data_IF_261002506931
#
_entry.id   IF_261002506931
#
_cell.length_a   1.000
_cell.length_b   1.000
_cell.length_c   1.000
_cell.angle_alpha   90.00
_cell.angle_beta   90.00
_cell.angle_gamma   90.00
#
_symmetry.space_group_name_H-M   'P 1'
#
loop_
_entity.id
_entity.type
_entity.pdbx_description
1 polymer ?
#
# COMPACT_ATOMS: atom_id res chain seq x y z
N UNK A 1 33.44 42.89 25.50
CA UNK A 1 32.41 41.45 25.15
C UNK A 1 32.86 41.31 23.68
N UNK A 2 32.63 39.73 23.30
CA UNK A 2 32.83 39.08 22.49
C UNK A 2 31.63 38.57 21.56
N UNK A 3 31.58 38.65 20.55
CA UNK A 3 30.43 38.12 19.77
C UNK A 3 30.20 37.39 18.86
N UNK A 4 29.66 36.13 18.66
CA UNK A 4 29.88 35.50 17.51
C UNK A 4 28.67 35.73 16.60
N UNK A 5 28.84 36.20 15.51
CA UNK A 5 27.85 36.17 14.63
C UNK A 5 27.53 35.49 13.65
N UNK A 6 26.51 34.53 13.56
CA UNK A 6 26.63 33.45 12.33
C UNK A 6 25.44 33.77 11.51
N UNK A 7 25.37 34.39 10.52
CA UNK A 7 24.49 34.50 9.28
C UNK A 7 24.34 33.49 8.24
N UNK A 8 22.64 32.88 8.09
CA UNK A 8 22.87 31.91 7.30
C UNK A 8 22.83 32.35 5.99
N UNK A 9 22.95 32.42 4.24
CA UNK A 9 22.81 32.82 3.28
C UNK A 9 22.27 31.35 2.62
N UNK A 10 22.12 30.35 3.07
CA UNK A 10 21.65 29.25 2.32
C UNK A 10 21.95 27.99 3.39
N UNK A 11 21.05 26.99 2.86
CA UNK A 11 21.45 25.92 3.70
C UNK A 11 22.35 25.39 3.57
N UNK A 12 23.22 25.17 2.14
CA UNK A 12 24.85 24.55 2.61
C UNK A 12 25.67 25.46 2.82
N UNK A 13 25.19 26.72 3.26
CA UNK A 13 26.47 27.81 3.73
C UNK A 13 26.34 28.63 4.83
N UNK A 14 27.38 29.36 5.57
CA UNK A 14 27.21 29.88 6.56
C UNK A 14 28.48 31.18 6.62
N UNK A 15 27.82 32.00 7.06
CA UNK A 15 28.72 33.21 6.82
C UNK A 15 28.81 33.55 8.53
N UNK A 16 30.40 33.44 8.66
CA UNK A 16 31.05 33.75 10.18
C UNK A 16 31.71 34.75 10.49
N UNK A 17 31.06 35.75 11.38
CA UNK A 17 32.02 36.55 11.65
C UNK A 17 32.01 36.25 13.04
N UNK A 18 33.50 36.92 13.44
CA UNK A 18 33.84 36.83 15.23
C UNK A 18 34.46 38.71 15.08
N UNK A 19 33.53 39.22 16.47
CA UNK A 19 33.39 40.14 16.40
C UNK A 19 34.34 40.11 18.51
N UNK A 20 35.35 41.20 18.39
CA UNK A 20 36.19 41.34 19.09
C UNK A 20 35.87 42.75 19.73
N UNK A 21 35.22 43.13 20.98
CA UNK A 21 35.21 44.28 21.22
C UNK A 21 36.49 45.39 21.07
N UNK A 22 36.14 46.60 21.38
CA UNK A 22 37.08 47.27 21.61
C UNK A 22 37.23 47.34 22.98
N UNK A 23 38.46 47.99 23.45
CA UNK A 23 38.66 47.87 24.75
C UNK A 23 38.44 49.57 25.32
N UNK A 24 37.44 49.34 26.07
CA UNK A 24 37.17 50.84 26.65
C UNK A 24 37.69 52.32 26.90
N UNK A 25 39.02 51.65 27.34
CA UNK A 25 40.00 53.02 27.34
C UNK A 25 40.72 53.20 26.56
N UNK A 26 40.43 54.61 25.38
CA UNK A 26 42.01 55.68 24.73
C UNK A 26 42.70 55.09 24.51
N UNK A 27 43.45 54.40 25.21
CA UNK A 27 45.16 53.42 26.14
C UNK A 27 45.30 52.26 25.60
N UNK A 28 44.16 51.75 25.27
CA UNK A 28 44.53 49.63 25.31
C UNK A 28 44.62 49.57 23.41
N UNK A 29 45.22 48.94 23.36
CA UNK A 29 45.79 48.33 22.06
C UNK A 29 44.62 47.51 21.68
N UNK A 30 44.05 47.81 20.41
CA UNK A 30 43.13 46.59 19.98
C UNK A 30 43.93 45.52 19.77
N UNK A 31 43.61 44.73 20.96
CA UNK A 31 44.22 43.08 20.19
C UNK A 31 43.50 42.49 19.13
N UNK A 32 44.14 42.35 18.01
CA UNK A 32 43.12 41.51 16.70
C UNK A 32 43.85 40.03 16.71
N UNK A 33 43.30 39.01 16.74
CA UNK A 33 44.06 37.32 16.59
C UNK A 33 44.62 37.53 15.37
N UNK A 34 45.92 36.94 15.18
CA UNK A 34 46.24 36.56 13.94
C UNK A 34 45.51 35.71 12.92
N UNK A 35 44.91 34.59 13.47
CA UNK A 35 43.80 34.33 12.58
C UNK A 35 42.22 33.85 13.37
N UNK A 36 41.39 33.66 12.52
CA UNK A 36 40.32 33.00 13.29
C UNK A 36 40.13 31.71 12.75
N UNK A 37 39.65 30.44 13.76
CA UNK A 37 39.75 29.24 13.32
C UNK A 37 38.08 29.18 13.23
N UNK A 38 37.54 28.38 12.38
CA UNK A 38 36.07 27.75 12.57
C UNK A 38 35.83 26.38 12.10
N UNK A 39 35.12 25.99 13.38
CA UNK A 39 34.68 24.48 13.33
C UNK A 39 33.49 24.35 13.41
N UNK A 40 33.15 23.27 12.64
CA UNK A 40 31.57 22.66 12.53
C UNK A 40 31.53 21.19 13.12
N UNK A 41 30.36 21.55 14.30
CA UNK A 41 29.83 19.65 14.58
C UNK A 41 28.95 19.69 14.14
N UNK A 42 28.68 18.03 14.42
CA UNK A 42 27.20 17.86 13.46
C UNK A 42 26.89 17.76 15.51
N UNK A 43 25.54 16.99 15.61
CA UNK A 43 25.14 16.52 16.73
C UNK A 43 25.27 15.61 17.68
N UNK A 44 26.32 14.78 16.96
CA UNK A 44 27.64 13.65 17.00
C UNK A 44 29.17 14.37 17.67
N UNK A 45 29.46 15.80 18.12
CA UNK A 45 30.14 15.89 18.20
C UNK A 45 31.38 15.82 16.83
N UNK A 46 30.82 15.36 15.68
CA UNK A 46 31.68 14.80 14.58
C UNK A 46 32.13 16.29 13.77
N UNK A 47 33.56 16.44 13.50
CA UNK A 47 33.71 17.42 12.51
C UNK A 47 33.60 17.45 11.09
N UNK A 48 32.37 18.31 11.01
CA UNK A 48 32.12 18.66 9.71
C UNK A 48 32.48 19.42 8.66
N UNK A 49 33.50 20.71 9.33
CA UNK A 49 34.59 21.25 8.70
C UNK A 49 35.45 22.07 9.45
N UNK A 50 36.89 21.88 9.50
CA UNK A 50 37.59 23.51 10.09
C UNK A 50 38.48 23.58 8.96
N UNK A 51 38.43 25.05 9.18
CA UNK A 51 39.49 26.46 8.71
C UNK A 51 39.77 27.23 8.83
N UNK A 52 39.34 28.68 8.28
CA UNK A 52 39.70 30.38 8.06
C UNK A 52 39.05 31.25 7.52
N UNK A 53 38.26 30.62 6.86
CA UNK A 53 37.28 31.08 6.06
C UNK A 53 36.14 31.68 6.83
N UNK A 54 35.82 32.76 6.30
CA UNK A 54 34.61 33.38 7.27
C UNK A 54 33.34 32.89 6.59
N UNK A 55 33.10 32.41 5.01
CA UNK A 55 32.11 31.38 4.66
C UNK A 55 32.48 30.18 4.45
N UNK A 56 31.70 29.72 5.06
CA UNK A 56 31.87 28.04 5.33
C UNK A 56 31.11 27.14 4.71
N UNK A 57 31.19 25.97 4.01
CA UNK A 57 30.24 25.12 3.26
C UNK A 57 30.03 24.11 4.64
N UNK A 58 28.39 24.31 4.77
CA UNK A 58 27.37 22.75 5.41
C UNK A 58 27.43 21.83 4.78
N UNK A 59 27.58 20.74 4.85
CA UNK A 59 27.23 19.52 4.06
C UNK A 59 25.67 19.11 4.80
N UNK A 60 24.75 19.91 4.61
CA UNK A 60 23.24 19.82 5.11
C UNK A 60 22.63 18.90 4.64
N UNK A 61 22.78 18.70 3.01
CA UNK A 61 22.28 17.39 2.31
C UNK A 61 22.35 16.05 3.50
N UNK A 62 23.46 15.31 3.52
CA UNK A 62 24.00 14.62 4.58
C UNK A 62 23.33 14.55 6.59
N UNK A 63 22.64 15.85 6.76
CA UNK A 63 22.51 16.30 7.97
C UNK A 63 21.36 15.55 8.38
N UNK A 64 20.82 14.79 9.65
CA UNK A 64 19.23 15.14 9.99
C UNK A 64 18.20 15.92 9.82
N UNK A 65 17.09 15.96 9.44
CA UNK A 65 15.87 16.39 9.70
C UNK A 65 16.17 17.50 10.77
N UNK A 66 16.09 19.03 10.46
CA UNK A 66 16.57 19.91 11.68
C UNK A 66 17.65 19.19 13.27
N UNK A 67 18.48 18.83 12.90
CA UNK A 67 19.46 18.07 13.27
C UNK A 67 20.17 19.39 14.15
N UNK A 68 20.79 19.83 14.97
CA UNK A 68 21.37 20.62 15.61
C UNK A 68 22.96 20.57 15.52
N UNK A 69 23.35 22.09 14.95
CA UNK A 69 25.14 22.12 14.36
C UNK A 69 25.89 23.09 14.66
N UNK A 70 26.47 22.58 15.56
CA UNK A 70 27.48 23.92 16.75
C UNK A 70 28.35 24.14 16.14
N UNK A 71 28.19 25.73 15.63
CA UNK A 71 29.21 26.73 15.23
C UNK A 71 30.73 27.27 16.44
N UNK A 72 31.74 26.56 16.17
CA UNK A 72 32.58 27.46 17.24
C UNK A 72 33.70 28.07 16.33
N UNK A 73 34.14 29.37 17.16
CA UNK A 73 34.85 30.32 15.95
C UNK A 73 35.60 30.72 17.22
N UNK A 74 36.85 30.21 16.75
CA UNK A 74 37.91 30.84 17.75
C UNK A 74 39.15 31.71 17.48
N UNK A 75 39.45 32.62 18.22
CA UNK A 75 40.47 33.85 17.67
C UNK A 75 41.29 33.37 18.63
N UNK A 76 42.68 33.27 17.28
CA UNK A 76 44.34 32.66 18.04
C UNK A 76 45.16 33.72 18.26
N UNK A 77 45.62 34.78 19.63
CA UNK A 77 46.79 35.29 19.35
C UNK A 77 48.20 34.89 19.81
N UNK A 78 49.05 35.37 20.09
CA UNK A 78 50.42 34.95 20.33
C UNK A 78 50.48 34.61 21.89
N UNK A 79 49.30 34.88 22.87
CA UNK A 79 48.88 34.43 24.13
C UNK A 79 48.06 33.62 24.73
N UNK A 80 47.58 32.91 23.47
CA UNK A 80 46.24 32.14 23.85
C UNK A 80 45.20 31.97 22.88
N UNK A 81 44.36 31.06 22.73
CA UNK A 81 42.86 31.11 21.91
C UNK A 81 41.75 31.52 22.91
N UNK A 82 40.66 31.60 22.16
CA UNK A 82 39.30 32.57 22.39
C UNK A 82 38.27 32.17 21.25
N UNK A 83 37.44 31.04 22.24
CA UNK A 83 36.48 30.64 21.51
C UNK A 83 35.06 31.14 21.62
N UNK A 84 34.18 31.67 20.57
CA UNK A 84 32.63 31.09 20.97
C UNK A 84 31.74 30.48 20.45
N UNK A 85 31.12 30.23 20.98
CA UNK A 85 30.17 28.95 20.35
C UNK A 85 28.77 29.20 20.11
N UNK A 86 27.77 28.83 18.97
CA UNK A 86 26.89 29.41 18.35
C UNK A 86 26.13 27.63 18.01
N UNK A 87 24.97 27.34 18.59
CA UNK A 87 24.24 26.57 17.41
C UNK A 87 23.34 26.54 16.87
N UNK A 88 22.98 26.24 15.19
CA UNK A 88 22.28 26.70 14.71
C UNK A 88 21.48 25.11 14.24
N UNK A 89 20.83 25.11 13.44
CA UNK A 89 19.79 23.77 13.23
C UNK A 89 20.08 23.66 11.50
N UNK A 90 20.66 22.13 10.98
CA UNK A 90 20.19 21.65 9.59
C UNK A 90 18.81 21.87 8.75
N UNK A 91 18.38 21.87 7.50
CA UNK A 91 17.40 22.16 7.09
C UNK A 91 16.09 20.82 7.69
N UNK A 92 15.11 21.33 7.56
CA UNK A 92 13.55 20.49 8.13
C UNK A 92 13.88 19.50 6.55
N UNK A 93 14.02 18.26 6.76
CA UNK A 93 13.97 17.44 5.41
C UNK A 93 12.72 16.48 5.72
N UNK A 94 11.84 15.53 4.78
CA UNK A 94 10.95 14.83 4.79
C UNK A 94 11.26 13.65 3.85
N UNK A 95 10.65 12.42 4.20
CA UNK A 95 10.55 11.43 2.68
C UNK A 95 9.21 11.55 2.32
N UNK A 96 8.73 11.55 1.20
CA UNK A 96 7.34 11.84 0.44
C UNK A 96 7.71 10.58 -0.30
N UNK A 97 6.48 9.80 -0.51
CA UNK A 97 6.14 8.53 -1.35
C UNK A 97 5.36 9.05 -2.38
N UNK A 98 5.05 8.81 -3.62
CA UNK A 98 3.88 8.54 -4.32
C UNK A 98 3.63 6.74 -4.12
N UNK A 99 2.44 6.62 -3.47
CA UNK A 99 1.91 5.21 -3.34
C UNK A 99 0.93 4.67 -3.73
N UNK A 100 1.46 3.52 -4.68
CA UNK A 100 -0.24 3.04 -5.50
C UNK A 100 -0.23 2.09 -4.97
N UNK A 101 -1.38 1.66 -4.55
CA UNK A 101 -2.22 0.16 -4.09
C UNK A 101 -3.24 -0.67 -4.31
N UNK A 102 -2.90 -1.54 -5.48
CA UNK A 102 -3.75 -2.50 -5.72
C UNK A 102 -3.91 -3.39 -5.05
N UNK A 103 -5.47 -3.45 -4.31
CA UNK A 103 -5.75 -4.23 -3.43
C UNK A 103 -7.26 -4.46 -3.23
N UNK A 104 -8.19 -5.69 -3.26
CA UNK A 104 -7.25 -6.97 -3.57
C UNK A 104 -6.92 -7.21 -4.87
N UNK A 105 -5.97 -7.99 -4.83
CA UNK A 105 -5.43 -8.81 -6.13
C UNK A 105 -5.74 -10.43 -6.11
N UNK A 106 -5.52 -10.83 -7.30
CA UNK A 106 -5.78 -12.25 -7.78
C UNK A 106 -7.26 -13.11 -6.41
N UNK A 107 -8.52 -11.65 -6.13
CA UNK A 107 -9.68 -12.28 -5.74
C UNK A 107 -9.20 -12.80 -4.13
N UNK A 108 -8.51 -12.55 -3.76
CA UNK A 108 -8.21 -12.30 -1.87
C UNK A 108 -7.64 -11.33 -1.32
N UNK A 109 -8.33 -11.51 -0.25
CA UNK A 109 -8.50 -9.97 0.96
C UNK A 109 -6.98 -10.57 0.88
N UNK A 110 -6.31 -11.09 1.34
CA UNK A 110 -4.93 -10.80 1.50
C UNK A 110 -4.07 -10.59 1.01
N UNK A 111 -3.85 -10.66 -0.90
CA UNK A 111 -2.85 -10.11 -1.44
C UNK A 111 -3.14 -8.62 -1.98
N UNK A 112 -2.25 -7.91 -2.42
CA UNK A 112 -1.95 -7.08 -3.34
C UNK A 112 -0.42 -6.48 -3.83
N UNK A 113 -0.95 -5.85 -4.65
CA UNK A 113 0.72 -5.33 -5.82
C UNK A 113 0.68 -3.88 -4.65
N UNK A 114 1.65 -3.39 -4.81
CA UNK A 114 2.22 -1.59 -5.01
C UNK A 114 3.56 -1.26 -5.25
N UNK A 115 3.33 0.27 -5.69
CA UNK A 115 4.54 1.12 -6.33
C UNK A 115 4.63 1.99 -5.04
N UNK A 116 5.98 1.83 -5.03
CA UNK A 116 6.56 2.93 -4.17
C UNK A 116 7.82 3.64 -5.17
N UNK A 117 7.58 5.41 -4.77
CA UNK A 117 8.19 6.21 -5.31
C UNK A 117 9.11 7.28 -4.27
N UNK A 118 9.51 6.51 -3.38
CA UNK A 118 9.88 7.53 -2.30
C UNK A 118 10.97 8.55 -3.21
N UNK A 119 11.19 9.93 -2.27
CA UNK A 119 11.74 10.62 -2.21
C UNK A 119 12.39 11.72 -1.17
N UNK A 120 13.59 11.84 -0.77
CA UNK A 120 14.25 12.67 0.10
C UNK A 120 13.70 13.74 -0.32
N UNK A 121 13.24 14.86 0.63
CA UNK A 121 13.18 16.63 0.18
C UNK A 121 13.68 17.30 1.37
N UNK A 122 14.52 18.27 1.26
CA UNK A 122 14.42 19.55 2.45
C UNK A 122 14.03 20.86 1.83
N UNK A 123 13.50 21.38 2.75
CA UNK A 123 13.02 23.02 2.67
C UNK A 123 13.88 23.48 1.46
N UNK A 124 13.47 24.58 0.96
CA UNK A 124 14.19 25.58 -0.01
C UNK A 124 14.06 26.61 0.79
N UNK A 125 15.30 27.34 1.03
CA UNK A 125 15.93 28.23 2.13
C UNK A 125 15.02 29.43 1.74
N UNK A 126 14.57 30.38 2.83
CA UNK A 126 14.05 31.63 2.41
C UNK A 126 12.32 31.11 1.71
N UNK A 127 12.00 30.00 1.58
CA UNK A 127 10.93 29.38 0.73
C UNK A 127 9.94 28.75 1.88
N UNK A 128 8.86 28.32 1.09
CA UNK A 128 7.86 26.94 0.99
C UNK A 128 7.80 25.97 0.26
N UNK A 129 9.08 25.94 -0.55
CA UNK A 129 9.18 25.08 -1.54
C UNK A 129 10.03 24.38 -1.31
N UNK A 130 9.56 23.20 -1.48
CA UNK A 130 10.97 21.74 -1.36
C UNK A 130 11.75 21.36 -2.11
N UNK A 131 13.05 20.70 -2.15
CA UNK A 131 13.78 20.34 -3.05
C UNK A 131 14.20 19.18 -2.63
N UNK A 132 14.37 18.05 -3.92
CA UNK A 132 14.90 16.94 -3.93
C UNK A 132 16.58 16.76 -3.39
N UNK A 133 17.05 15.93 -2.72
CA UNK A 133 18.07 15.26 -2.40
C UNK A 133 18.50 13.71 -2.85
N UNK A 134 19.69 13.92 -3.36
CA UNK A 134 19.95 13.01 -4.25
C UNK A 134 20.59 11.99 -2.79
N UNK A 135 20.33 11.93 -1.84
CA UNK A 135 20.20 10.81 -0.40
C UNK A 135 19.85 9.57 -1.06
N UNK A 136 20.38 8.24 -0.91
CA UNK A 136 20.06 7.45 -0.35
C UNK A 136 18.53 7.40 0.36
N UNK A 137 17.91 6.33 -0.13
CA UNK A 137 16.84 5.96 0.25
C UNK A 137 16.57 4.77 0.84
N UNK A 138 16.31 4.47 2.20
CA UNK A 138 15.86 2.80 2.33
C UNK A 138 15.59 2.05 1.59
N UNK A 139 16.01 0.90 1.26
CA UNK A 139 15.13 -0.02 0.66
C UNK A 139 14.24 -0.44 0.78
N UNK A 140 13.47 -0.76 2.40
CA UNK A 140 12.64 -0.97 2.58
C UNK A 140 11.80 -0.42 3.52
N UNK A 141 10.47 -0.01 3.30
CA UNK A 141 9.63 0.81 4.10
C UNK A 141 8.54 -0.42 4.83
N UNK A 142 7.60 0.08 5.71
CA UNK A 142 7.01 -0.56 6.62
C UNK A 142 5.33 -0.01 6.19
N UNK A 143 4.97 -0.60 5.49
CA UNK A 143 2.90 0.19 5.64
C UNK A 143 2.29 -0.64 6.87
N UNK A 144 1.97 -0.08 7.82
CA UNK A 144 0.71 0.09 8.87
C UNK A 144 -0.58 -0.48 8.47
N UNK A 145 -1.25 -1.32 8.29
CA UNK A 145 -2.47 -1.90 7.53
C UNK A 145 -3.70 -1.79 8.44
N UNK A 146 -4.60 -1.19 8.42
CA UNK A 146 -5.89 -1.30 9.55
C UNK A 146 -7.28 -1.24 8.40
N UNK A 147 -8.12 -1.40 9.25
CA UNK A 147 -9.73 -0.93 9.09
C UNK A 147 -10.18 -0.03 9.66
N UNK A 148 -10.65 1.00 9.06
CA UNK A 148 -10.38 2.73 9.68
C UNK A 148 -11.95 2.30 10.40
N UNK A 149 -12.96 1.14 10.58
CA UNK A 149 -14.29 1.32 11.14
C UNK A 149 -13.91 0.87 12.24
N UNK A 150 -12.84 0.52 12.24
CA UNK A 150 -12.53 -0.59 13.84
C UNK A 150 -11.78 0.21 14.75
N UNK A 151 -11.64 0.23 16.01
CA UNK A 151 -10.36 0.36 17.15
C UNK A 151 -9.50 -0.55 17.27
N UNK A 152 -8.88 -0.77 16.08
CA UNK A 152 -7.49 -1.73 16.00
C UNK A 152 -6.09 -1.18 16.04
N UNK A 153 -4.98 -2.27 16.54
CA UNK A 153 -3.84 -2.30 16.51
C UNK A 153 -3.41 -3.00 14.66
N UNK A 154 -3.63 -2.56 13.79
CA UNK A 154 -3.30 -2.69 12.23
C UNK A 154 -2.07 -3.19 12.10
N UNK A 155 -1.94 -4.27 11.43
CA UNK A 155 -0.90 -5.16 11.07
C UNK A 155 0.60 -4.72 10.19
N UNK A 156 1.89 -4.74 10.66
CA UNK A 156 2.63 -4.00 9.86
C UNK A 156 3.35 -4.98 8.66
N UNK A 157 3.52 -4.73 7.66
CA UNK A 157 3.49 -5.23 5.94
C UNK A 157 4.90 -4.73 5.52
N UNK A 158 5.89 -5.29 5.49
CA UNK A 158 7.43 -5.10 4.65
C UNK A 158 6.82 -4.86 3.33
N UNK A 159 7.74 -3.66 2.82
CA UNK A 159 7.53 -3.10 1.34
C UNK A 159 8.69 -2.37 1.05
N UNK A 160 9.19 -3.34 0.06
CA UNK A 160 10.54 -2.88 -1.08
C UNK A 160 10.34 -1.85 -1.90
N UNK A 161 11.04 -0.73 -2.01
CA UNK A 161 11.10 0.42 -2.97
C UNK A 161 11.07 -0.26 -4.68
N UNK A 162 10.76 0.47 -4.77
CA UNK A 162 10.34 0.60 -6.60
C UNK A 162 9.02 -0.58 -6.93
N UNK A 163 8.71 -1.01 -6.38
CA UNK A 163 7.09 -1.91 -6.03
C UNK A 163 7.04 -3.74 -6.01
N UNK A 164 6.26 -4.12 -6.04
CA UNK A 164 6.17 -5.50 -5.14
C UNK A 164 4.88 -5.77 -5.12
N UNK A 165 4.64 -7.14 -4.68
CA UNK A 165 3.64 -7.99 -4.07
C UNK A 165 3.52 -8.01 -2.64
N UNK A 166 2.32 -8.52 -2.03
CA UNK A 166 2.14 -8.03 -0.60
C UNK A 166 1.20 -9.43 -0.17
N UNK A 167 1.54 -10.13 0.94
CA UNK A 167 0.25 -11.09 1.10
C UNK A 167 0.49 -10.52 2.73
N UNK A 168 -0.74 -10.40 3.43
CA UNK A 168 -1.30 -9.84 4.28
C UNK A 168 -1.09 -11.39 5.78
N UNK A 169 -1.41 -12.29 4.72
CA UNK A 169 -1.50 -13.46 5.75
C UNK A 169 0.00 -14.21 5.86
N UNK A 170 1.32 -13.49 5.73
CA UNK A 170 2.16 -13.59 6.44
C UNK A 170 2.68 -12.73 7.36
N UNK A 171 1.84 -11.86 7.54
CA UNK A 171 1.91 -10.79 8.43
C UNK A 171 0.88 -10.64 10.18
N UNK A 172 2.08 -10.58 11.11
CA UNK A 172 1.26 -11.17 12.57
C UNK A 172 0.11 -10.21 12.18
N UNK A 173 -1.20 -10.34 13.10
CA UNK A 173 -2.34 -9.43 13.48
C UNK A 173 -3.14 -10.00 12.17
N UNK A 174 -2.65 -10.61 10.79
CA UNK A 174 -4.01 -11.01 9.74
C UNK A 174 -5.23 -11.66 10.35
N UNK A 175 -5.10 -12.48 11.24
CA UNK A 175 -6.48 -13.22 11.35
C UNK A 175 -7.50 -11.62 12.23
N UNK A 176 -6.93 -11.02 12.89
CA UNK A 176 -7.68 -9.82 13.86
C UNK A 176 -7.86 -8.90 12.67
N UNK A 177 -7.09 -8.39 11.57
CA UNK A 177 -7.37 -7.66 10.25
C UNK A 177 -8.49 -8.10 9.57
N UNK A 178 -8.31 -9.71 9.24
CA UNK A 178 -9.87 -10.66 8.53
C UNK A 178 -10.69 -10.88 8.94
N UNK A 179 -10.97 -10.53 10.64
CA UNK A 179 -11.50 -10.45 11.30
C UNK A 179 -12.56 -9.08 11.02
N UNK A 180 -12.05 -7.91 11.26
CA UNK A 180 -12.37 -6.72 11.15
C UNK A 180 -13.26 -6.26 10.12
N UNK A 181 -11.94 -6.27 8.96
CA UNK A 181 -12.69 -6.70 7.57
C UNK A 181 -14.39 -6.96 7.49
N UNK A 182 -13.86 -8.67 7.73
CA UNK A 182 -15.29 -9.02 7.18
C UNK A 182 -17.02 -8.53 8.13
N UNK A 183 -16.11 -8.07 9.60
CA UNK A 183 -17.58 -7.29 10.71
C UNK A 183 -17.77 -5.70 9.81
N UNK A 184 -16.73 -5.47 9.10
CA UNK A 184 -16.87 -3.90 8.94
C UNK A 184 -17.45 -4.29 7.38
N UNK A 185 -17.89 -5.28 6.69
CA UNK A 185 -18.63 -5.80 5.45
C UNK A 185 -19.98 -5.82 6.17
N UNK A 186 -20.10 -6.81 7.02
CA UNK A 186 -21.40 -7.01 7.52
C UNK A 186 -22.43 -6.00 8.42
N UNK A 187 -21.72 -5.12 8.87
CA UNK A 187 -22.01 -4.09 9.84
C UNK A 187 -22.25 -2.73 8.91
N UNK A 188 -21.37 -2.24 7.73
CA UNK A 188 -21.78 -1.35 6.52
C UNK A 188 -21.92 -1.57 5.45
N UNK A 189 -22.02 -2.91 4.85
CA UNK A 189 -21.20 -2.75 3.30
C UNK A 189 -20.62 -2.82 2.94
N UNK A 190 -19.31 -1.87 3.84
CA UNK A 190 -18.12 -1.76 3.06
C UNK A 190 -17.48 -1.39 3.74
N UNK A 191 -15.71 -1.78 3.77
CA UNK A 191 -14.83 -1.09 4.51
C UNK A 191 -14.09 -0.54 4.07
N UNK A 192 -13.21 0.71 4.92
CA UNK A 192 -12.23 1.63 4.19
C UNK A 192 -10.53 0.38 5.27
N UNK A 193 -9.64 0.92 4.49
CA UNK A 193 -8.33 -0.13 4.72
C UNK A 193 -7.25 1.36 4.24
N UNK A 194 -7.00 1.29 5.68
CA UNK A 194 -5.50 2.46 5.25
C UNK A 194 -4.30 1.45 5.35
N UNK A 195 -3.53 1.48 4.32
CA UNK A 195 -2.05 1.54 4.10
C UNK A 195 -1.19 3.16 4.13
N UNK A 196 -0.54 2.97 5.74
CA UNK A 196 0.04 4.14 6.30
C UNK A 196 1.80 3.63 5.84
N UNK A 197 2.56 4.19 5.51
CA UNK A 197 3.90 3.39 4.79
C UNK A 197 4.50 4.88 5.82
N UNK A 198 5.33 3.77 6.91
CA UNK A 198 5.93 4.34 7.71
C UNK A 198 7.71 3.81 7.32
N UNK A 199 8.58 4.76 8.38
CA UNK A 199 10.09 4.34 8.45
C UNK A 199 11.11 5.02 9.24
N UNK A 200 12.39 4.55 9.61
CA UNK A 200 13.15 5.19 10.65
C UNK A 200 14.19 5.93 9.87
N UNK A 201 13.85 7.23 10.06
CA UNK A 201 14.56 8.45 9.16
C UNK A 201 15.74 8.93 10.37
N UNK A 202 17.16 8.47 10.26
CA UNK A 202 18.11 9.52 11.50
C UNK A 202 17.49 9.17 12.72
N UNK A 203 16.42 10.15 12.73
CA UNK A 203 15.95 10.76 14.48
C UNK A 203 14.80 9.80 14.74
N UNK A 204 14.32 9.28 14.21
CA UNK A 204 12.99 8.39 14.60
C UNK A 204 11.96 7.64 13.61
N UNK A 205 10.62 7.46 13.70
CA UNK A 205 9.80 7.10 13.27
C UNK A 205 9.29 8.43 12.16
N UNK A 206 8.89 8.69 10.75
CA UNK A 206 8.62 9.00 9.95
C UNK A 206 7.41 8.25 9.10
N UNK A 207 6.27 9.00 9.35
CA UNK A 207 5.25 9.12 8.28
C UNK A 207 5.54 9.28 6.72
N UNK A 208 5.49 8.43 6.05
CA UNK A 208 6.22 8.84 4.44
C UNK A 208 4.89 8.89 3.39
N UNK A 209 3.91 8.44 3.35
CA UNK A 209 2.67 8.29 2.88
C UNK A 209 1.53 7.55 3.59
N UNK A 210 0.15 7.78 3.31
CA UNK A 210 -1.18 7.19 3.69
C UNK A 210 -2.12 7.21 2.28
N UNK A 211 -2.85 5.68 2.17
CA UNK A 211 -3.95 5.65 1.21
C UNK A 211 -4.50 4.89 2.30
N UNK A 212 -5.73 5.21 1.49
CA UNK A 212 -7.39 4.40 2.01
C UNK A 212 -7.66 3.83 0.87
N UNK A 213 -8.49 2.72 0.92
CA UNK A 213 -8.75 1.69 0.04
C UNK A 213 -10.47 1.83 0.18
N UNK A 214 -11.67 2.02 -0.28
CA UNK A 214 -12.63 1.76 0.02
C UNK A 214 -13.04 0.92 -0.83
N UNK A 215 -13.57 -0.67 0.07
CA UNK A 215 -13.93 -1.81 -0.47
C UNK A 215 -15.33 -1.96 -0.44
N UNK A 216 -15.91 -2.13 -1.14
CA UNK A 216 -17.62 -2.72 -1.12
C UNK A 216 -17.70 -4.21 -1.52
N UNK A 217 -18.80 -4.30 -0.97
CA UNK A 217 -18.79 -6.10 -1.22
C UNK A 217 -19.83 -5.71 -3.06
N UNK A 218 -19.76 -6.44 -3.61
CA UNK A 218 -20.81 -6.48 -4.70
C UNK A 218 -22.54 -6.78 -4.04
N UNK A 219 -23.05 -5.81 -4.83
CA UNK A 219 -24.64 -5.35 -4.34
C UNK A 219 -25.62 -7.02 -4.97
N UNK A 220 -26.41 -7.00 -4.11
CA UNK A 220 -27.34 -7.91 -4.64
C UNK A 220 -28.03 -8.34 -5.96
N UNK A 221 -28.13 -7.18 -6.92
CA UNK A 221 -28.27 -7.40 -8.16
C UNK A 221 -26.70 -7.59 -8.65
N UNK A 222 -25.65 -7.82 -8.38
CA UNK A 222 -24.27 -8.09 -9.21
C UNK A 222 -24.41 -9.47 -9.26
N UNK A 223 -24.20 -10.07 -7.76
CA UNK A 223 -24.53 -11.10 -7.39
C UNK A 223 -25.92 -12.02 -8.06
N UNK A 224 -26.97 -11.49 -8.14
CA UNK A 224 -27.94 -12.38 -8.85
C UNK A 224 -27.39 -12.80 -10.19
N UNK A 225 -26.80 -11.51 -10.69
CA UNK A 225 -26.59 -11.59 -12.37
C UNK A 225 -25.50 -11.98 -12.71
N UNK A 226 -24.35 -12.49 -11.61
CA UNK A 226 -23.29 -13.31 -11.81
C UNK A 226 -24.26 -14.56 -11.84
N UNK A 227 -24.67 -15.07 -10.34
CA UNK A 227 -25.12 -16.42 -10.01
C UNK A 227 -26.17 -17.30 -11.45
N UNK A 228 -26.66 -16.02 -12.02
CA UNK A 228 -27.22 -16.29 -13.36
C UNK A 228 -26.35 -16.61 -14.49
N UNK A 229 -25.38 -15.81 -14.66
CA UNK A 229 -24.50 -16.32 -15.68
C UNK A 229 -23.82 -17.95 -15.29
N UNK A 230 -23.13 -17.79 -14.33
CA UNK A 230 -23.16 -19.13 -14.06
C UNK A 230 -23.71 -20.09 -14.14
N UNK A 231 -25.02 -20.20 -13.68
CA UNK A 231 -26.03 -21.29 -13.49
C UNK A 231 -26.18 -21.35 -15.17
N UNK A 232 -26.45 -20.41 -15.99
CA UNK A 232 -26.35 -20.81 -17.65
C UNK A 232 -25.18 -21.70 -18.14
N UNK A 233 -23.90 -20.89 -18.15
CA UNK A 233 -23.10 -21.48 -18.45
C UNK A 233 -22.71 -22.75 -18.15
N UNK A 234 -23.05 -23.01 -16.64
CA UNK A 234 -22.14 -24.42 -15.98
C UNK A 234 -23.72 -25.09 -16.48
N UNK A 235 -25.02 -24.88 -16.96
CA UNK A 235 -25.77 -25.71 -17.30
C UNK A 235 -25.53 -26.27 -19.13
N UNK A 236 -25.04 -25.17 -19.67
CA UNK A 236 -24.05 -25.67 -21.54
C UNK A 236 -23.66 -26.74 -21.19
N UNK A 237 -22.59 -26.78 -20.23
CA UNK A 237 -21.32 -27.65 -19.88
C UNK A 237 -21.81 -28.53 -19.96
N UNK A 238 -23.04 -28.81 -18.82
CA UNK A 238 -23.33 -29.92 -18.05
C UNK A 238 -24.14 -30.65 -18.92
N UNK A 239 -25.03 -29.90 -19.69
CA UNK A 239 -25.84 -30.53 -20.74
C UNK A 239 -25.47 -31.29 -22.26
N UNK A 240 -24.16 -30.15 -22.54
CA UNK A 240 -22.87 -31.04 -23.60
C UNK A 240 -22.60 -32.69 -22.91
N UNK A 241 -22.47 -32.88 -21.55
CA UNK A 241 -21.91 -33.60 -21.26
C UNK A 241 -22.76 -35.01 -21.15
N UNK A 242 -24.23 -34.98 -20.41
CA UNK A 242 -24.83 -35.30 -20.21
C UNK A 242 -25.84 -36.41 -21.12
N UNK A 243 -26.00 -35.38 -22.18
CA UNK A 243 -26.46 -35.55 -23.88
C UNK A 243 -25.16 -36.48 -24.79
N UNK A 244 -23.99 -36.25 -24.46
CA UNK A 244 -23.04 -36.69 -25.73
C UNK A 244 -23.02 -35.90 -26.70
N UNK A 245 -22.96 -34.60 -26.78
CA UNK A 245 -22.99 -33.69 -27.77
C UNK A 245 -24.19 -33.74 -28.65
N UNK A 246 -25.20 -34.40 -27.95
CA UNK A 246 -26.40 -34.69 -29.19
C UNK A 246 -27.25 -33.22 -28.94
N UNK A 247 -27.97 -32.43 -29.74
CA UNK A 247 -28.46 -31.21 -29.77
C UNK A 247 -29.92 -31.68 -29.03
N UNK A 248 -29.92 -30.28 -27.88
CA UNK A 248 -31.39 -30.51 -27.43
C UNK A 248 -31.63 -30.06 -27.93
N UNK A 249 -33.31 -29.97 -28.33
CA UNK A 249 -34.67 -29.29 -28.56
C UNK A 249 -34.90 -27.73 -28.29
N UNK A 250 -34.65 -28.21 -26.61
CA UNK A 250 -35.05 -27.29 -25.67
C UNK A 250 -34.45 -27.64 -24.13
N UNK A 251 -33.69 -26.53 -23.78
CA UNK A 251 -33.26 -26.63 -22.40
C UNK A 251 -33.15 -25.02 -21.51
N UNK A 252 -34.00 -25.47 -20.31
CA UNK A 252 -34.02 -24.26 -19.51
C UNK A 252 -32.87 -24.81 -18.11
N UNK A 253 -32.63 -23.54 -17.28
CA UNK A 253 -31.71 -23.81 -15.98
C UNK A 253 -32.50 -22.92 -15.43
N UNK A 254 -32.93 -23.15 -13.83
CA UNK A 254 -33.46 -22.50 -12.85
C UNK A 254 -32.58 -22.54 -11.74
N UNK A 255 -32.19 -21.66 -10.89
CA UNK A 255 -31.60 -21.33 -9.89
C UNK A 255 -32.58 -21.76 -8.61
N UNK A 256 -32.44 -22.54 -8.04
CA UNK A 256 -33.58 -22.97 -7.35
C UNK A 256 -32.96 -22.22 -5.55
N UNK A 257 -31.93 -22.12 -5.16
CA UNK A 257 -31.63 -21.30 -4.01
C UNK A 257 -29.47 -21.14 -4.18
N UNK A 258 -29.52 -20.10 -3.60
CA UNK A 258 -28.11 -19.39 -3.81
C UNK A 258 -26.99 -18.81 -2.12
N UNK A 259 -26.31 -18.95 -2.25
CA UNK A 259 -25.22 -18.07 -0.88
C UNK A 259 -23.78 -17.59 -1.99
N UNK A 260 -23.44 -16.50 -1.52
CA UNK A 260 -22.87 -16.09 -2.22
C UNK A 260 -21.44 -15.38 -0.81
N UNK A 261 -19.74 -16.54 -0.66
CA UNK A 261 -19.14 -16.36 0.92
C UNK A 261 -18.45 -15.21 0.31
N UNK A 262 -18.63 -14.01 0.87
CA UNK A 262 -17.55 -13.18 0.47
C UNK A 262 -16.05 -13.28 1.40
N UNK A 263 -15.91 -13.95 2.32
CA UNK A 263 -15.04 -14.16 2.99
C UNK A 263 -13.84 -15.27 2.19
N UNK A 264 -14.31 -15.77 0.89
CA UNK A 264 -14.21 -16.95 0.14
C UNK A 264 -13.70 -16.18 -1.47
N UNK A 265 -14.83 -15.53 -1.63
CA UNK A 265 -15.32 -15.20 -3.16
C UNK A 265 -15.78 -16.31 -3.97
N UNK A 266 -16.87 -17.25 -3.16
CA UNK A 266 -16.89 -17.80 -3.72
C UNK A 266 -18.58 -18.33 -3.81
N UNK A 267 -19.58 -18.50 -4.90
CA UNK A 267 -20.79 -18.50 -5.10
C UNK A 267 -21.04 -20.21 -5.18
N UNK A 268 -21.83 -20.65 -4.45
CA UNK A 268 -22.62 -22.06 -4.01
C UNK A 268 -24.11 -21.82 -4.79
N UNK A 269 -24.11 -22.51 -5.47
CA UNK A 269 -26.13 -21.83 -6.08
C UNK A 269 -26.47 -24.12 -6.72
N UNK A 270 -27.70 -24.10 -5.89
CA UNK A 270 -28.63 -25.03 -6.63
C UNK A 270 -28.98 -25.18 -8.04
N UNK A 271 -28.81 -25.49 -8.98
CA UNK A 271 -29.24 -25.23 -9.98
C UNK A 271 -29.41 -26.58 -10.69
N UNK A 272 -30.75 -25.88 -11.03
CA UNK A 272 -31.72 -27.68 -11.77
C UNK A 272 -32.14 -27.06 -13.65
N UNK A 273 -31.66 -28.02 -14.15
CA UNK A 273 -31.51 -27.98 -15.41
C UNK A 273 -32.75 -29.25 -16.12
N UNK A 274 -33.60 -29.13 -16.95
CA UNK A 274 -34.63 -29.47 -17.81
C UNK A 274 -34.06 -29.39 -19.01
N UNK A 275 -34.01 -30.47 -19.96
CA UNK A 275 -34.43 -30.41 -21.36
C UNK A 275 -34.88 -31.68 -22.15
N UNK A 276 -35.12 -31.44 -23.15
CA UNK A 276 -35.84 -32.44 -23.94
C UNK A 276 -35.15 -32.67 -25.70
N UNK A 277 -35.41 -34.10 -26.21
CA UNK A 277 -34.50 -34.20 -27.30
C UNK A 277 -35.77 -33.74 -28.87
N UNK A 278 -37.16 -33.82 -28.06
CA UNK A 278 -38.55 -33.44 -29.35
C UNK A 278 -39.40 -32.85 -28.92
N UNK A 279 -40.44 -32.93 -29.86
CA UNK A 279 -40.99 -31.87 -29.73
C UNK A 279 -42.41 -32.37 -28.54
N UNK A 280 -42.56 -33.76 -28.48
CA UNK A 280 -43.64 -34.55 -27.69
C UNK A 280 -42.81 -35.43 -26.55
N UNK A 281 -41.26 -35.34 -26.60
CA UNK A 281 -40.62 -36.03 -25.47
C UNK A 281 -40.48 -35.70 -24.35
N UNK A 282 -40.57 -36.55 -23.29
CA UNK A 282 -40.31 -36.59 -22.20
C UNK A 282 -39.57 -35.10 -21.52
N UNK A 283 -39.63 -34.61 -20.88
CA UNK A 283 -38.65 -34.08 -19.93
C UNK A 283 -37.72 -34.75 -19.09
N UNK A 284 -36.26 -34.36 -19.48
CA UNK A 284 -34.93 -34.83 -18.47
C UNK A 284 -35.30 -33.65 -17.41
N UNK A 285 -34.76 -34.17 -15.88
CA UNK A 285 -34.85 -33.33 -15.23
C UNK A 285 -33.67 -33.73 -14.41
N UNK A 286 -32.88 -32.54 -13.80
CA UNK A 286 -31.22 -32.46 -13.25
C UNK A 286 -31.33 -31.48 -12.39
N UNK A 287 -30.57 -31.99 -11.05
CA UNK A 287 -30.52 -30.90 -10.16
C UNK A 287 -28.77 -31.21 -9.71
N UNK A 288 -28.50 -30.38 -9.18
CA UNK A 288 -27.01 -30.46 -8.64
C UNK A 288 -26.71 -28.80 -8.12
N UNK A 289 -25.51 -29.06 -7.35
CA UNK A 289 -24.78 -27.88 -6.19
C UNK A 289 -23.90 -27.36 -7.52
N UNK A 290 -23.88 -26.25 -8.05
CA UNK A 290 -22.66 -25.38 -8.53
C UNK A 290 -22.12 -24.83 -7.56
N UNK A 291 -20.48 -24.72 -7.73
CA UNK A 291 -19.99 -24.07 -6.94
C UNK A 291 -18.72 -23.13 -7.55
N UNK A 292 -18.40 -22.08 -7.61
CA UNK A 292 -17.83 -21.44 -8.66
C UNK A 292 -16.90 -20.05 -7.77
N UNK A 293 -15.87 -19.55 -8.00
CA UNK A 293 -15.39 -18.41 -7.76
C UNK A 293 -16.02 -17.15 -8.16
N UNK A 294 -15.73 -16.01 -7.85
CA UNK A 294 -16.71 -14.51 -8.58
C UNK A 294 -15.84 -14.38 -9.62
N UNK A 295 -15.11 -14.63 -10.47
CA UNK A 295 -14.84 -14.65 -11.53
C UNK A 295 -15.22 -15.91 -12.37
N UNK A 296 -15.91 -16.93 -11.86
CA UNK A 296 -16.02 -18.52 -12.47
C UNK A 296 -15.24 -19.20 -12.87
N UNK A 297 -13.60 -18.94 -12.03
CA UNK A 297 -12.92 -20.17 -12.37
C UNK A 297 -13.23 -21.37 -10.99
N UNK A 298 -12.38 -22.45 -11.88
CA UNK A 298 -12.33 -23.74 -11.46
C UNK A 298 -13.82 -24.00 -10.19
N UNK A 299 -15.04 -24.08 -11.51
CA UNK A 299 -16.27 -24.04 -11.50
C UNK A 299 -16.19 -25.79 -11.72
N UNK A 300 -16.94 -26.07 -10.30
CA UNK A 300 -17.30 -27.69 -9.99
C UNK A 300 -19.08 -27.52 -10.36
N UNK A 301 -19.65 -28.92 -10.76
CA UNK A 301 -21.16 -28.98 -10.53
C UNK A 301 -20.81 -30.75 -10.05
N UNK A 302 -21.63 -30.60 -8.67
CA UNK A 302 -22.12 -32.45 -7.98
C UNK A 302 -23.76 -32.11 -7.87
N UNK A 303 -23.78 -33.66 -8.63
CA UNK A 303 -25.09 -33.80 -8.66
C UNK A 303 -25.79 -34.33 -7.71
N UNK A 304 -26.69 -33.58 -7.30
CA UNK A 304 -27.74 -34.15 -6.18
C UNK A 304 -28.94 -34.95 -6.25
N UNK A 305 -29.60 -35.26 -7.56
CA UNK A 305 -30.98 -36.03 -8.05
C UNK A 305 -31.25 -35.28 -9.30
N UNK A 306 -31.98 -36.58 -9.85
CA UNK A 306 -32.43 -36.86 -11.45
C UNK A 306 -34.13 -37.60 -10.74
N UNK A 307 -34.81 -37.15 -12.62
CA UNK A 307 -35.73 -38.03 -12.63
C UNK A 307 -35.01 -39.67 -13.37
N UNK A 308 -35.96 -40.13 -13.54
CA UNK A 308 -35.36 -41.42 -13.82
C UNK A 308 -34.70 -41.94 -15.11
N UNK A 309 -34.91 -40.89 -16.07
CA UNK A 309 -34.22 -41.12 -17.69
C UNK A 309 -33.34 -40.19 -17.28
N UNK A 310 -32.93 -38.95 -16.69
CA UNK A 310 -31.70 -38.00 -16.63
C UNK A 310 -30.91 -38.70 -15.80
N UNK A 311 -31.27 -39.23 -14.60
CA UNK A 311 -30.43 -40.36 -13.90
C UNK A 311 -29.71 -41.32 -14.52
N UNK A 312 -30.35 -42.06 -15.50
CA UNK A 312 -30.07 -43.12 -16.08
C UNK A 312 -29.17 -42.96 -17.50
N UNK A 313 -28.98 -41.74 -17.79
CA UNK A 313 -28.67 -40.78 -18.82
C UNK A 313 -26.80 -40.50 -17.91
N UNK A 314 -27.24 -39.91 -16.94
CA UNK A 314 -26.05 -39.19 -15.86
C UNK A 314 -24.87 -40.54 -15.76
N UNK A 315 -25.53 -41.77 -15.22
CA UNK A 315 -24.70 -42.34 -14.73
C UNK A 315 -24.09 -43.18 -16.48
N UNK A 316 -24.30 -43.20 -17.50
CA UNK A 316 -24.35 -43.50 -18.94
C UNK A 316 -22.86 -42.76 -18.93
N UNK A 317 -22.73 -41.81 -19.08
CA UNK A 317 -22.00 -40.57 -19.67
C UNK A 317 -21.23 -40.15 -18.64
N UNK A 318 -21.49 -39.82 -17.75
CA UNK A 318 -20.50 -39.67 -16.57
C UNK A 318 -20.22 -40.40 -14.86
N UNK A 319 -18.79 -40.65 -15.26
CA UNK A 319 -18.48 -41.56 -14.32
C UNK A 319 -18.63 -40.64 -12.78
N UNK A 320 -19.07 -40.94 -11.77
CA UNK A 320 -18.85 -40.26 -10.71
C UNK A 320 -20.29 -39.46 -10.31
N UNK A 321 -20.45 -38.28 -9.30
CA UNK A 321 -20.87 -37.01 -8.75
C UNK A 321 -20.40 -36.21 -9.47
N UNK A 322 -19.47 -35.88 -9.57
CA UNK A 322 -18.96 -34.46 -9.78
C UNK A 322 -18.29 -34.32 -11.42
N UNK A 323 -18.63 -32.99 -12.09
CA UNK A 323 -18.37 -32.38 -13.24
C UNK A 323 -17.01 -31.52 -12.75
N UNK A 324 -15.97 -31.44 -13.24
CA UNK A 324 -15.36 -29.84 -12.86
C UNK A 324 -15.31 -29.43 -14.23
N UNK A 325 -16.15 -28.28 -14.47
CA UNK A 325 -16.57 -27.39 -15.26
C UNK A 325 -15.21 -26.92 -15.89
N UNK A 326 -14.49 -26.02 -15.63
CA UNK A 326 -13.65 -25.54 -15.41
C UNK A 326 -13.76 -23.92 -15.70
N UNK A 327 -13.57 -23.22 -16.30
CA UNK A 327 -13.77 -21.71 -16.15
C UNK A 327 -14.75 -21.43 -16.57
N UNK A 328 -15.44 -20.72 -16.00
CA UNK A 328 -17.34 -20.30 -16.55
C UNK A 328 -17.13 -18.71 -16.83
N UNK A 329 -18.08 -18.28 -18.25
CA UNK A 329 -17.66 -17.27 -18.39
C UNK A 329 -18.34 -16.10 -17.40
N UNK A 330 -18.44 -15.02 -17.33
CA UNK A 330 -19.17 -13.98 -16.40
C UNK A 330 -19.41 -12.74 -16.86
N UNK A 331 -20.43 -11.70 -16.33
CA UNK A 331 -20.64 -10.67 -17.17
C UNK A 331 -19.55 -10.13 -17.11
N UNK A 332 -19.60 -8.55 -17.87
CA UNK A 332 -18.75 -8.00 -17.61
C UNK A 332 -18.45 -7.05 -16.35
N UNK A 333 -17.35 -6.97 -15.68
CA UNK A 333 -17.85 -5.90 -14.69
C UNK A 333 -17.87 -4.59 -15.53
N UNK A 334 -18.64 -3.63 -15.36
CA UNK A 334 -19.17 -2.85 -15.82
C UNK A 334 -18.38 -1.78 -14.50
N UNK A 335 -17.11 -1.12 -14.64
CA UNK A 335 -16.25 -0.21 -13.99
C UNK A 335 -17.69 0.69 -13.24
N UNK A 336 -17.81 0.18 -11.99
CA UNK A 336 -18.81 1.60 -11.38
C UNK A 336 -18.04 2.61 -10.91
N UNK A 337 -17.98 3.69 -11.86
CA UNK A 337 -17.43 4.79 -11.61
C UNK A 337 -15.99 4.81 -12.17
N UNK A 338 -15.82 6.26 -12.28
CA UNK A 338 -14.17 5.80 -13.87
C UNK A 338 -13.31 6.90 -13.34
N UNK A 339 -13.10 7.00 -11.70
CA UNK A 339 -12.13 7.90 -10.91
C UNK A 339 -10.92 6.99 -10.52
N UNK A 340 -10.80 6.17 -11.10
CA UNK A 340 -9.33 5.85 -10.58
C UNK A 340 -8.76 5.12 -12.44
N UNK A 341 -8.44 6.00 -13.30
CA UNK A 341 -7.37 5.25 -14.20
C UNK A 341 -5.97 5.16 -13.78
N UNK A 342 -5.68 3.73 -13.51
CA UNK A 342 -3.50 3.87 -13.10
C UNK A 342 -2.86 4.17 -12.02
#
# INVERSE_FOLDING_TARGET
>A
MRSLQVERPSWDSLLVVLHFDEPARMTAVPQRPRFVQVTLFDAGYDTLYTGQDSVVFVPDGSLGPNEPVLVEACGVFETGQVCEQRAIHASPKRIQSDLEIDFPVDETMARGRYRLKPRIQRARFGTSDWENLDDPIPNRLEARVRVLETEDAGMTVPMEVGGGRFDLRRADGYRDFRFYLLSAFRQYGRAEVEFQLQTTYQNGPLTVASTVLTLSRKTEEEQVADVSALAEAAGERVLEQVTGGRSTRRAYVFVNDWEYDAGTGRYMAEVELHWRFSRRGDWYELVGRLEADDTGRNARYTFVKANNDADRRWRAEIDGRVIELGDLPMPARTPDNPDLTW
#
